data_IF_263465134553
#
_entry.id   IF_263465134553
#
_cell.length_a   1.000
_cell.length_b   1.000
_cell.length_c   1.000
_cell.angle_alpha   90.00
_cell.angle_beta   90.00
_cell.angle_gamma   90.00
#
_symmetry.space_group_name_H-M   'P 1'
#
loop_
_entity.id
_entity.type
_entity.pdbx_description
1 polymer ?
#
# COMPACT_ATOMS: atom_id res chain seq x y z
N UNK A 1 5.27 59.73 21.61
CA UNK A 1 6.96 58.95 21.39
C UNK A 1 6.79 58.15 22.45
N UNK A 2 6.74 56.54 21.84
CA UNK A 2 6.82 55.09 22.47
C UNK A 2 8.37 55.14 22.80
N UNK A 3 7.76 54.62 24.42
CA UNK A 3 9.48 54.52 25.41
C UNK A 3 10.31 53.57 24.88
N UNK A 4 11.52 53.88 24.88
CA UNK A 4 12.53 52.06 24.43
C UNK A 4 11.89 51.12 25.14
N UNK A 5 11.94 51.38 26.44
CA UNK A 5 11.78 50.05 26.88
C UNK A 5 10.19 49.43 26.25
N UNK A 6 9.55 49.99 25.65
CA UNK A 6 8.04 49.50 25.45
C UNK A 6 8.33 48.84 23.66
N UNK A 7 9.31 49.37 23.06
CA UNK A 7 9.84 48.43 21.46
C UNK A 7 10.78 47.31 22.08
N UNK A 8 11.49 47.44 23.01
CA UNK A 8 12.01 46.17 23.48
C UNK A 8 11.22 45.18 23.54
N UNK A 9 10.14 45.47 24.58
CA UNK A 9 8.59 44.11 24.71
C UNK A 9 8.37 44.04 23.45
N UNK A 10 7.52 44.97 22.70
CA UNK A 10 7.61 44.68 21.10
C UNK A 10 8.42 43.80 20.65
N UNK A 11 9.75 44.23 20.53
CA UNK A 11 10.23 43.40 19.83
C UNK A 11 10.76 41.71 20.18
N UNK A 12 10.63 41.69 21.38
CA UNK A 12 10.60 40.46 22.11
C UNK A 12 9.34 39.51 21.52
N UNK A 13 8.13 40.21 21.52
CA UNK A 13 6.81 39.47 21.28
C UNK A 13 6.77 39.00 19.77
N UNK A 14 7.17 39.57 18.69
CA UNK A 14 7.09 39.11 17.76
C UNK A 14 8.49 38.28 17.26
N UNK A 15 9.59 38.61 18.10
CA UNK A 15 10.56 37.61 18.08
C UNK A 15 9.77 35.98 18.62
N UNK A 16 8.94 36.45 19.33
CA UNK A 16 8.67 35.31 20.28
C UNK A 16 6.99 33.97 19.21
N UNK A 17 6.63 35.45 18.53
CA UNK A 17 5.56 34.81 17.39
C UNK A 17 6.06 34.27 16.29
N UNK A 18 6.97 34.75 15.96
CA UNK A 18 7.88 34.72 14.08
C UNK A 18 8.78 33.53 14.78
N UNK A 19 9.03 32.33 15.94
CA UNK A 19 9.87 31.53 16.41
C UNK A 19 9.03 29.96 16.06
N UNK A 20 7.60 30.58 17.56
CA UNK A 20 6.51 29.82 17.10
C UNK A 20 6.10 29.45 16.06
N UNK A 21 5.70 30.20 14.54
CA UNK A 21 5.16 30.30 13.44
C UNK A 21 6.02 29.38 12.71
N UNK A 22 7.22 29.67 12.45
CA UNK A 22 8.81 28.92 12.08
C UNK A 22 8.63 27.38 12.62
N UNK A 23 8.46 26.98 13.37
CA UNK A 23 8.77 25.90 14.59
C UNK A 23 6.96 25.03 13.77
N UNK A 24 6.16 25.59 13.91
CA UNK A 24 4.57 24.89 13.18
C UNK A 24 5.14 24.80 12.01
N UNK A 25 5.23 25.82 11.11
CA UNK A 25 5.38 25.62 9.65
C UNK A 25 6.38 24.32 9.33
N UNK A 26 7.48 24.32 9.85
CA UNK A 26 8.86 22.95 9.84
C UNK A 26 8.14 21.61 10.19
N UNK A 27 7.28 21.95 11.58
CA UNK A 27 6.86 20.34 11.94
C UNK A 27 5.97 20.06 10.43
N UNK A 28 4.92 20.89 10.51
CA UNK A 28 3.48 20.51 9.17
C UNK A 28 4.37 19.85 7.62
N UNK A 29 5.52 21.01 7.51
CA UNK A 29 6.16 20.50 6.55
C UNK A 29 6.97 19.13 6.18
N UNK A 30 7.52 19.00 7.82
CA UNK A 30 7.79 17.24 8.17
C UNK A 30 7.23 16.41 7.92
N UNK A 31 5.85 16.58 8.30
CA UNK A 31 4.62 15.78 8.52
C UNK A 31 3.74 15.18 6.87
N UNK A 32 4.18 16.11 6.01
CA UNK A 32 3.34 16.17 4.46
C UNK A 32 4.69 15.97 3.58
N UNK A 33 5.95 16.28 4.11
CA UNK A 33 7.07 15.28 3.38
C UNK A 33 6.85 14.16 2.97
N UNK A 34 6.63 13.03 4.67
CA UNK A 34 6.47 12.17 4.22
C UNK A 34 4.64 11.78 3.97
N UNK A 35 4.57 11.66 2.66
CA UNK A 35 3.76 10.79 1.77
C UNK A 35 3.54 9.51 2.42
N UNK A 36 2.44 9.13 3.71
CA UNK A 36 2.35 8.18 3.97
C UNK A 36 1.17 7.53 3.14
N UNK A 37 1.69 6.64 1.91
CA UNK A 37 0.89 5.98 1.64
C UNK A 37 0.53 4.43 2.02
N UNK A 38 -0.82 4.22 2.79
CA UNK A 38 -0.87 3.32 3.71
C UNK A 38 -1.47 2.33 2.50
N UNK A 39 -0.14 1.48 2.43
CA UNK A 39 -0.36 0.35 1.45
C UNK A 39 -1.14 -0.78 2.28
N UNK A 40 -2.02 -1.45 2.43
CA UNK A 40 -2.74 -2.39 2.74
C UNK A 40 -2.02 -3.58 3.34
N UNK A 41 -1.58 -3.95 2.11
CA UNK A 41 -0.23 -5.23 2.29
C UNK A 41 0.81 -5.38 1.71
N UNK A 42 2.28 -4.76 2.71
CA UNK A 42 3.45 -5.31 2.33
C UNK A 42 4.29 -6.49 2.24
N UNK A 43 3.59 -7.27 2.96
CA UNK A 43 4.47 -8.29 3.56
C UNK A 43 3.23 -9.58 3.35
N UNK A 44 3.72 -10.89 2.50
CA UNK A 44 2.94 -12.11 3.09
C UNK A 44 2.43 -12.21 4.47
N UNK A 45 3.03 -11.72 5.53
CA UNK A 45 2.27 -12.02 7.12
C UNK A 45 1.30 -10.62 6.57
N UNK A 46 0.84 -9.65 6.34
CA UNK A 46 -0.02 -8.78 6.40
C UNK A 46 -1.15 -9.84 5.73
N UNK A 47 -0.94 -10.46 4.48
CA UNK A 47 -1.78 -11.54 4.00
C UNK A 47 -2.78 -12.03 5.07
N UNK A 48 -1.72 -12.94 5.74
CA UNK A 48 -1.74 -13.96 6.38
C UNK A 48 -2.76 -13.68 7.72
N UNK A 49 -2.39 -12.26 8.45
CA UNK A 49 -2.78 -11.97 9.65
C UNK A 49 -4.11 -11.45 9.49
N UNK A 50 -4.50 -10.60 8.29
CA UNK A 50 -5.95 -9.92 7.98
C UNK A 50 -6.82 -11.10 6.95
N UNK A 51 -8.01 -11.65 8.31
CA UNK A 51 -8.75 -12.84 7.83
C UNK A 51 -9.78 -12.52 6.68
N UNK A 52 -10.03 -10.99 6.37
CA UNK A 52 -11.06 -10.58 5.33
C UNK A 52 -10.25 -10.97 3.61
N UNK A 53 -8.60 -10.74 3.71
CA UNK A 53 -8.36 -11.14 1.87
C UNK A 53 -8.66 -12.06 1.58
N UNK A 54 -8.84 -12.13 0.36
CA UNK A 54 -8.66 -13.55 -0.40
C UNK A 54 -7.67 -13.42 -1.59
N UNK A 55 -7.32 -14.39 -1.41
CA UNK A 55 -5.73 -14.44 -2.27
C UNK A 55 -6.34 -15.14 -3.63
N UNK A 56 -5.67 -14.66 -4.99
CA UNK A 56 -5.91 -14.80 -5.90
C UNK A 56 -4.93 -15.27 -6.94
N UNK A 57 -4.97 -16.94 -7.19
CA UNK A 57 -3.94 -17.33 -7.73
C UNK A 57 -3.58 -18.22 -9.48
N UNK A 58 -2.82 -18.30 -10.16
CA UNK A 58 -3.23 -19.12 -11.20
C UNK A 58 -2.81 -20.33 -10.99
N UNK A 59 -4.09 -21.21 -11.79
CA UNK A 59 -3.86 -22.85 -11.02
C UNK A 59 -3.23 -23.27 -11.95
N UNK A 60 -2.35 -24.61 -11.49
CA UNK A 60 -1.33 -25.41 -11.92
C UNK A 60 0.04 -24.79 -12.64
N UNK A 61 0.58 -23.75 -11.85
CA UNK A 61 1.61 -23.03 -11.87
C UNK A 61 3.30 -23.28 -11.33
N UNK A 62 4.06 -23.17 -11.45
CA UNK A 62 5.45 -23.25 -10.64
C UNK A 62 5.00 -22.74 -9.30
N UNK A 63 4.51 -21.58 -8.91
CA UNK A 63 4.07 -20.96 -8.11
C UNK A 63 3.20 -21.46 -7.05
N UNK A 64 1.95 -22.03 -7.59
CA UNK A 64 1.25 -23.00 -6.46
C UNK A 64 1.94 -24.32 -6.21
N UNK A 65 3.28 -24.38 -7.07
CA UNK A 65 3.66 -26.22 -6.67
C UNK A 65 4.97 -26.23 -5.53
N UNK A 66 5.49 -24.38 -5.73
CA UNK A 66 6.22 -24.44 -4.69
C UNK A 66 5.45 -24.09 -3.40
N UNK A 67 4.61 -23.14 -3.81
CA UNK A 67 3.98 -23.21 -2.35
C UNK A 67 3.58 -24.41 -1.95
N UNK A 68 2.79 -25.49 -2.53
CA UNK A 68 2.21 -26.54 -1.96
C UNK A 68 3.69 -27.69 -1.29
N UNK A 69 4.43 -27.15 -1.77
CA UNK A 69 5.76 -28.09 -1.44
C UNK A 69 6.35 -27.39 -0.37
N UNK A 70 6.45 -26.44 -0.03
CA UNK A 70 6.65 -25.94 0.97
C UNK A 70 5.75 -26.27 2.40
N UNK A 71 7.14 -26.63 3.10
CA UNK A 71 7.05 -27.38 4.64
C UNK A 71 7.02 -26.48 5.92
N UNK A 72 7.61 -25.18 5.49
CA UNK A 72 7.89 -24.17 6.03
C UNK A 72 8.02 -23.02 6.04
N UNK A 73 7.86 -21.97 7.00
CA UNK A 73 7.49 -20.44 6.74
C UNK A 73 6.63 -19.84 6.33
N UNK A 74 6.33 -18.53 5.65
CA UNK A 74 5.01 -17.52 5.38
C UNK A 74 4.82 -18.52 4.05
N UNK A 75 5.27 -19.37 2.85
CA UNK A 75 4.71 -19.88 2.41
C UNK A 75 3.63 -21.10 2.41
N UNK A 76 4.05 -21.74 3.50
CA UNK A 76 3.32 -22.86 3.98
C UNK A 76 2.23 -22.30 4.39
N UNK A 77 2.12 -21.65 5.63
CA UNK A 77 1.47 -20.31 6.27
C UNK A 77 0.08 -20.20 4.69
N UNK A 78 0.79 -19.66 3.65
CA UNK A 78 -0.34 -19.29 2.43
C UNK A 78 -1.32 -20.30 2.23
N UNK A 79 -0.24 -21.48 1.65
CA UNK A 79 -0.86 -22.93 1.37
C UNK A 79 -1.92 -23.31 2.34
N UNK A 80 -2.12 -23.41 3.93
CA UNK A 80 -2.94 -23.49 4.89
C UNK A 80 -3.86 -22.52 4.78
N UNK A 81 -3.76 -21.46 4.17
CA UNK A 81 -5.26 -20.48 3.45
C UNK A 81 -5.92 -20.43 2.36
N UNK A 82 -5.88 -21.92 1.29
CA UNK A 82 -6.41 -22.89 0.86
C UNK A 82 -7.45 -23.57 1.17
N UNK A 83 -6.73 -24.41 2.38
CA UNK A 83 -7.35 -25.12 3.15
C UNK A 83 -8.73 -24.46 3.81
N UNK A 84 -8.58 -23.16 4.12
CA UNK A 84 -9.37 -22.30 4.63
C UNK A 84 -10.60 -21.57 3.66
N UNK A 85 -10.27 -21.95 2.18
CA UNK A 85 -11.06 -21.28 1.12
C UNK A 85 -10.61 -19.80 0.58
N UNK A 86 -9.35 -19.38 1.08
CA UNK A 86 -9.29 -18.19 1.04
C UNK A 86 -8.28 -18.19 0.11
N UNK A 87 -7.85 -19.19 -0.86
CA UNK A 87 -7.39 -18.78 -2.28
C UNK A 87 -8.31 -19.43 -3.31
N UNK A 88 -8.59 -18.85 -4.16
CA UNK A 88 -9.31 -18.53 -5.72
C UNK A 88 -8.79 -19.38 -6.73
N UNK A 89 -8.33 -20.00 -7.35
CA UNK A 89 -7.85 -20.29 -8.49
C UNK A 89 -8.81 -19.39 -9.83
N UNK A 90 -7.81 -19.05 -10.60
CA UNK A 90 -8.46 -17.92 -11.57
C UNK A 90 -7.53 -18.11 -12.81
N UNK A 91 -7.70 -18.37 -14.34
CA UNK A 91 -6.92 -18.47 -15.27
C UNK A 91 -6.65 -16.89 -15.64
N UNK A 92 -5.32 -16.66 -15.93
CA UNK A 92 -4.90 -15.30 -16.35
C UNK A 92 -5.50 -14.72 -17.41
N UNK A 93 -6.98 -15.02 -18.47
CA UNK A 93 -7.48 -14.35 -18.84
C UNK A 93 -8.67 -13.72 -18.22
N UNK A 94 -8.92 -14.22 -16.82
CA UNK A 94 -9.49 -13.56 -15.63
C UNK A 94 -9.46 -12.52 -14.73
N UNK A 95 -8.07 -12.53 -15.12
CA UNK A 95 -7.11 -11.42 -14.13
C UNK A 95 -8.03 -9.82 -14.68
N UNK A 96 -7.53 -9.78 -15.69
CA UNK A 96 -7.81 -8.23 -16.12
C UNK A 96 -9.34 -7.59 -15.55
N UNK A 97 -10.15 -8.67 -15.68
CA UNK A 97 -11.42 -8.60 -14.84
C UNK A 97 -11.76 -8.57 -13.33
N UNK A 98 -11.21 -9.33 -12.93
CA UNK A 98 -10.69 -9.39 -11.53
C UNK A 98 -9.74 -8.85 -10.88
N UNK A 99 -9.01 -7.76 -11.28
CA UNK A 99 -8.10 -6.50 -10.99
C UNK A 99 -9.36 -5.81 -11.16
N UNK A 100 -10.30 -5.10 -11.74
CA UNK A 100 -11.43 -4.08 -12.37
C UNK A 100 -12.03 -4.57 -11.14
N UNK A 101 -12.49 -5.51 -10.41
CA UNK A 101 -13.57 -5.66 -10.05
C UNK A 101 -13.69 -6.05 -8.10
N UNK A 102 -12.84 -7.10 -8.26
CA UNK A 102 -12.22 -7.73 -7.11
C UNK A 102 -11.04 -6.92 -6.02
N UNK A 103 -10.00 -6.44 -7.02
CA UNK A 103 -8.92 -6.46 -6.29
C UNK A 103 -9.08 -4.59 -6.06
N UNK A 104 -9.87 -3.60 -6.92
CA UNK A 104 -10.45 -2.66 -6.72
C UNK A 104 -11.19 -2.25 -5.19
N UNK A 105 -11.53 -3.13 -5.00
CA UNK A 105 -12.79 -3.30 -3.79
C UNK A 105 -11.95 -3.66 -2.69
N UNK A 106 -10.31 -4.25 -2.62
CA UNK A 106 -9.47 -3.82 -1.22
C UNK A 106 -9.36 -5.12 -0.66
N UNK A 107 -10.57 -5.99 -0.93
CA UNK A 107 -10.95 -7.62 -0.36
C UNK A 107 -10.12 -8.51 -0.93
N UNK A 108 -9.63 -8.60 -2.00
CA UNK A 108 -8.77 -9.40 -3.01
C UNK A 108 -7.64 -8.91 -3.07
N UNK A 109 -6.65 -9.83 -3.33
CA UNK A 109 -5.26 -9.60 -3.75
C UNK A 109 -4.91 -11.07 -4.73
N UNK A 110 -3.83 -10.17 -5.43
CA UNK A 110 -3.93 -11.41 -6.59
C UNK A 110 -1.87 -12.11 -6.24
N UNK A 111 -1.58 -13.00 -5.83
CA UNK A 111 -0.63 -13.57 -6.56
C UNK A 111 0.26 -13.68 -7.50
N UNK A 112 1.03 -12.79 -8.21
CA UNK A 112 1.27 -13.57 -9.76
C UNK A 112 3.35 -13.25 -9.31
N UNK A 113 3.89 -13.46 -10.33
CA UNK A 113 5.48 -13.04 -11.10
C UNK A 113 5.08 -11.31 -11.35
N UNK A 114 6.48 -11.16 -11.35
CA UNK A 114 6.30 -9.68 -11.52
C UNK A 114 6.23 -9.08 -13.15
N UNK A 115 6.40 -10.16 -13.95
CA UNK A 115 6.21 -10.00 -15.64
C UNK A 115 4.95 -10.16 -15.48
N UNK A 116 4.12 -11.46 -15.09
CA UNK A 116 2.52 -11.04 -15.22
C UNK A 116 2.11 -9.82 -14.72
N UNK A 117 2.45 -9.49 -13.60
CA UNK A 117 1.89 -8.21 -12.78
C UNK A 117 2.35 -7.08 -13.82
N UNK A 118 3.52 -6.66 -14.75
CA UNK A 118 3.86 -5.73 -15.22
C UNK A 118 2.85 -5.98 -16.70
N UNK A 119 2.54 -7.10 -17.25
CA UNK A 119 2.02 -7.06 -18.17
C UNK A 119 0.81 -6.80 -17.99
N UNK A 120 -0.20 -7.38 -16.62
CA UNK A 120 -1.37 -6.81 -16.53
C UNK A 120 -1.75 -5.17 -16.18
N UNK A 121 -0.83 -4.65 -15.43
CA UNK A 121 -0.47 -2.89 -14.98
C UNK A 121 -0.77 -2.31 -16.77
N UNK A 122 0.17 -3.08 -18.01
CA UNK A 122 0.53 -2.45 -18.62
C UNK A 122 -1.10 -2.29 -19.62
N UNK A 123 -1.55 -3.85 -19.84
CA UNK A 123 -2.73 -3.64 -20.54
C UNK A 123 -3.87 -3.17 -19.99
N UNK A 124 -4.10 -2.75 -18.61
CA UNK A 124 -4.79 -1.68 -17.76
C UNK A 124 -4.96 -0.82 -18.31
N UNK A 125 -3.68 -0.26 -18.29
CA UNK A 125 -3.49 1.45 -18.66
C UNK A 125 -3.39 1.82 -20.04
N UNK A 126 -2.65 0.53 -20.66
CA UNK A 126 -3.38 0.63 -22.62
C UNK A 126 -5.00 1.02 -22.43
N UNK A 127 -6.20 0.38 -21.36
CA UNK A 127 -7.32 0.33 -21.97
C UNK A 127 -8.50 1.77 -21.06
N UNK A 128 -7.30 2.08 -19.75
CA UNK A 128 -8.00 3.04 -19.08
C UNK A 128 -7.32 4.36 -19.22
N UNK A 129 -6.20 4.31 -19.24
CA UNK A 129 -5.56 5.43 -19.22
C UNK A 129 -4.69 5.59 -17.79
N UNK A 130 -5.01 4.89 -17.10
CA UNK A 130 -4.77 5.26 -15.57
C UNK A 130 -4.05 4.21 -14.87
N UNK A 131 -3.36 4.48 -14.43
CA UNK A 131 -2.19 3.54 -13.45
C UNK A 131 -2.85 3.59 -12.24
N UNK A 132 -3.78 2.61 -11.60
CA UNK A 132 -4.35 2.66 -9.90
C UNK A 132 -3.40 1.61 -9.38
N UNK A 133 -2.40 0.86 -9.50
CA UNK A 133 -1.71 -0.40 -9.25
C UNK A 133 -0.57 0.79 -8.50
N UNK A 134 -0.35 1.17 -7.34
CA UNK A 134 0.72 1.51 -6.71
C UNK A 134 1.19 0.58 -5.97
N UNK A 135 2.89 0.12 -6.05
CA UNK A 135 3.50 -0.76 -5.78
C UNK A 135 3.88 -0.30 -4.59
#
# INVERSE_FOLDING_TARGET
MIDGKQRMVLAGWVWLGLVITLSYNCNLTSLLAVRRISHPVQTLRDLIDNPSLTVIMPPNTIITATIAASQEGELHEVHKLEAKGRVKYMPYSAYPTALNTLVRGGDHVILTTSLSLANLVSQSFSKTGQCFIEF
#
